data_IF_205196266191
#
_entry.id   IF_205196266191
#
_cell.length_a   1.000
_cell.length_b   1.000
_cell.length_c   1.000
_cell.angle_alpha   90.00
_cell.angle_beta   90.00
_cell.angle_gamma   90.00
#
_symmetry.space_group_name_H-M   'P 1'
#
loop_
_entity.id
_entity.type
_entity.pdbx_description
1 polymer ?
#
# COMPACT_ATOMS: atom_id res chain seq x y z
N UNK A 1 -12.84 5.84 6.16
CA UNK A 1 -11.49 4.44 5.88
C UNK A 1 -12.25 3.36 5.21
N UNK A 2 -13.61 3.12 5.61
CA UNK A 2 -14.37 1.76 4.90
C UNK A 2 -14.60 1.85 3.40
N UNK A 3 -14.54 2.49 2.56
CA UNK A 3 -14.21 2.44 1.25
C UNK A 3 -12.65 2.08 0.78
N UNK A 4 -12.08 2.60 1.17
CA UNK A 4 -10.94 1.89 1.58
C UNK A 4 -10.35 0.55 1.94
N UNK A 5 -10.98 0.79 3.13
CA UNK A 5 -11.07 -0.84 3.60
C UNK A 5 -11.54 -2.08 2.86
N UNK A 6 -12.61 -1.91 1.85
CA UNK A 6 -13.48 -2.61 0.79
C UNK A 6 -12.59 -2.82 -0.50
N UNK A 7 -11.82 -1.59 -0.83
CA UNK A 7 -11.13 -1.88 -1.83
C UNK A 7 -9.77 -2.35 -1.65
N UNK A 8 -9.32 -2.36 -0.32
CA UNK A 8 -8.13 -3.11 -0.31
C UNK A 8 -8.48 -4.72 -0.13
N UNK A 9 -9.59 -5.03 0.56
CA UNK A 9 -10.00 -6.57 0.35
C UNK A 9 -10.28 -7.03 -0.90
N UNK A 10 -11.34 -6.17 -2.24
CA UNK A 10 -11.15 -6.56 -3.14
C UNK A 10 -9.64 -6.86 -4.01
N UNK A 11 -8.81 -5.91 -3.87
CA UNK A 11 -7.32 -6.18 -4.33
C UNK A 11 -6.42 -7.53 -3.67
N UNK A 12 -6.89 -7.79 -2.41
CA UNK A 12 -6.32 -8.84 -1.82
C UNK A 12 -6.72 -9.85 -2.30
N UNK A 13 -8.22 -10.33 -2.62
CA UNK A 13 -8.71 -11.46 -2.97
C UNK A 13 -8.44 -11.79 -4.46
N UNK A 14 -7.61 -10.29 -4.84
CA UNK A 14 -8.18 -10.76 -6.86
C UNK A 14 -6.16 -11.17 -7.16
N UNK A 15 -5.98 -10.78 -5.67
CA UNK A 15 -4.05 -11.25 -5.93
C UNK A 15 -3.15 -9.77 -6.79
N UNK A 16 -4.14 -8.86 -5.70
CA UNK A 16 -3.40 -7.72 -6.33
C UNK A 16 -2.35 -6.83 -5.43
N UNK A 17 -2.24 -7.32 -3.89
CA UNK A 17 -1.27 -7.12 -3.12
C UNK A 17 0.02 -7.78 -2.52
N UNK A 18 1.00 -6.64 -2.79
CA UNK A 18 2.39 -7.40 -2.23
C UNK A 18 2.58 -6.76 -0.66
N UNK A 19 2.53 -7.88 -0.63
CA UNK A 19 2.76 -7.21 1.08
C UNK A 19 3.51 -7.52 1.85
N UNK A 20 4.22 -6.59 2.60
CA UNK A 20 5.51 -6.69 3.35
C UNK A 20 6.67 -6.22 3.10
N UNK A 21 7.40 -5.61 3.44
CA UNK A 21 8.95 -5.08 2.98
C UNK A 21 9.50 -6.59 2.44
N UNK A 22 9.66 -7.57 2.89
CA UNK A 22 10.61 -8.40 2.41
C UNK A 22 10.08 -8.56 1.21
N UNK A 23 8.70 -8.89 0.47
CA UNK A 23 8.16 -8.79 -0.67
C UNK A 23 8.49 -7.89 -1.34
N UNK A 24 8.37 -6.63 -0.92
CA UNK A 24 8.20 -5.01 -1.79
C UNK A 24 9.96 -5.15 -2.02
N UNK A 25 11.04 -5.29 -1.34
CA UNK A 25 12.15 -5.14 -1.94
C UNK A 25 12.45 -6.05 -2.68
N UNK A 26 13.32 -5.21 -3.79
CA UNK A 26 13.74 -5.85 -5.11
C UNK A 26 12.19 -6.02 -5.81
N UNK A 27 11.14 -5.96 -5.35
CA UNK A 27 10.04 -6.10 -6.62
C UNK A 27 10.51 -4.79 -7.63
N UNK A 28 10.69 -5.42 -8.12
CA UNK A 28 10.67 -4.73 -10.16
C UNK A 28 9.65 -4.78 -11.17
N UNK A 29 8.60 -5.13 -10.91
CA UNK A 29 7.41 -5.16 -11.71
C UNK A 29 6.55 -3.63 -10.98
N UNK A 30 5.46 -3.29 -12.44
CA UNK A 30 4.88 -2.29 -11.93
C UNK A 30 3.94 -2.10 -10.84
N UNK A 31 4.16 -1.18 -9.80
CA UNK A 31 3.34 -0.77 -8.80
C UNK A 31 2.98 0.61 -8.87
N UNK A 32 1.44 0.55 -8.67
CA UNK A 32 0.77 1.92 -8.60
C UNK A 32 0.36 2.70 -7.32
N UNK A 33 0.42 1.72 -6.48
CA UNK A 33 0.36 2.82 -4.83
C UNK A 33 1.31 1.49 -3.65
N UNK A 34 1.91 2.28 -2.73
CA UNK A 34 2.28 2.27 -1.90
C UNK A 34 1.74 2.36 -0.64
N UNK A 35 0.90 1.86 0.31
CA UNK A 35 0.48 2.23 1.38
C UNK A 35 1.51 1.74 2.52
N UNK A 36 1.53 2.83 3.56
CA UNK A 36 2.87 2.71 5.00
C UNK A 36 2.13 3.40 6.16
N UNK A 37 2.27 2.34 6.68
CA UNK A 37 1.58 2.85 7.98
C UNK A 37 2.71 3.66 8.75
N UNK A 38 1.69 4.72 9.58
CA UNK A 38 2.82 5.73 10.35
C UNK A 38 3.82 5.74 11.40
N UNK A 39 3.76 4.02 11.76
CA UNK A 39 4.41 3.57 12.85
C UNK A 39 5.18 2.69 12.15
N UNK A 40 5.52 2.54 10.89
CA UNK A 40 6.69 1.15 10.51
C UNK A 40 8.12 1.72 10.50
N UNK A 41 8.93 0.57 10.65
CA UNK A 41 9.86 0.19 11.17
C UNK A 41 10.77 1.35 9.63
N UNK A 42 12.31 1.33 10.05
CA UNK A 42 12.72 1.94 8.81
C UNK A 42 13.37 0.79 7.35
N UNK A 43 13.07 -0.25 7.66
CA UNK A 43 13.57 -1.10 6.52
C UNK A 43 12.09 -0.74 5.66
N UNK A 44 10.63 -0.69 5.78
CA UNK A 44 9.69 0.03 4.87
C UNK A 44 9.46 1.22 4.83
N UNK A 45 10.18 1.78 5.55
CA UNK A 45 10.48 3.70 5.28
C UNK A 45 11.49 3.59 4.07
N UNK A 46 12.23 2.93 4.02
CA UNK A 46 13.83 3.09 2.76
C UNK A 46 13.15 2.81 1.71
N UNK A 47 12.03 1.39 1.72
CA UNK A 47 11.41 0.60 0.55
C UNK A 47 10.59 2.13 0.09
N UNK A 48 9.56 1.93 0.60
CA UNK A 48 8.79 3.48 0.60
C UNK A 48 8.94 4.32 -0.29
N UNK A 49 10.60 5.25 0.05
CA UNK A 49 11.13 6.39 -0.26
C UNK A 49 12.23 5.46 -1.94
N UNK A 50 12.56 4.55 -1.81
CA UNK A 50 12.75 3.82 -3.04
C UNK A 50 11.83 4.25 -4.12
N UNK A 51 10.53 3.67 -3.79
CA UNK A 51 9.60 3.11 -4.68
C UNK A 51 8.85 4.62 -5.34
N UNK A 52 8.39 5.60 -4.13
CA UNK A 52 8.43 7.02 -4.53
C UNK A 52 9.39 7.55 -5.40
N UNK A 53 10.78 7.33 -5.06
CA UNK A 53 11.65 7.99 -6.09
C UNK A 53 11.93 7.73 -7.77
N UNK A 54 11.00 6.20 -7.81
CA UNK A 54 10.58 5.68 -9.22
C UNK A 54 9.24 6.57 -9.76
N UNK A 55 8.48 7.24 -9.16
CA UNK A 55 7.11 7.97 -9.52
C UNK A 55 6.40 7.47 -8.71
N UNK A 56 6.33 6.18 -8.35
CA UNK A 56 4.69 5.67 -7.28
C UNK A 56 4.60 6.10 -6.22
N UNK A 57 2.94 6.40 -6.10
CA UNK A 57 2.51 6.97 -5.36
C UNK A 57 2.44 6.27 -3.87
N UNK A 58 2.87 7.10 -2.81
CA UNK A 58 3.34 6.50 -1.65
C UNK A 58 1.95 7.61 -0.41
N UNK A 59 1.80 6.84 0.29
CA UNK A 59 0.78 7.29 1.38
C UNK A 59 1.03 6.86 2.93
N UNK A 60 1.64 7.77 3.61
CA UNK A 60 1.19 7.27 4.94
C UNK A 60 -0.37 7.20 5.54
N UNK A 61 -0.39 5.73 6.19
CA UNK A 61 -1.83 5.64 6.72
C UNK A 61 -1.80 5.67 8.33
N UNK A 62 -2.62 5.87 9.23
CA UNK A 62 -2.94 5.49 10.27
C UNK A 62 -3.52 4.20 10.47
N UNK A 63 -3.18 3.13 11.13
CA UNK A 63 -3.21 2.11 11.51
C UNK A 63 -3.39 0.88 10.40
N UNK A 64 -2.75 0.77 9.31
CA UNK A 64 -2.71 0.13 7.87
C UNK A 64 -3.09 -1.08 8.67
N UNK A 65 -3.31 -2.48 9.52
CA UNK A 65 -3.57 -3.50 9.86
C UNK A 65 -4.66 -3.30 10.11
N UNK A 66 -5.41 -2.46 10.42
CA UNK A 66 -6.64 -2.27 10.84
C UNK A 66 -7.51 -2.26 9.36
N UNK A 67 -7.17 -1.26 8.72
CA UNK A 67 -7.22 -1.00 7.48
C UNK A 67 -7.70 -2.32 6.05
N UNK A 68 -6.17 -2.58 5.72
CA UNK A 68 -5.72 -4.31 5.21
C UNK A 68 -6.54 -5.35 5.93
N UNK A 69 -7.14 -5.18 7.04
CA UNK A 69 -7.38 -6.65 7.75
C UNK A 69 -6.13 -7.43 7.56
N UNK A 70 -4.84 -7.07 8.07
CA UNK A 70 -3.86 -8.22 7.81
C UNK A 70 -2.68 -7.49 9.04
N UNK A 71 -3.09 -9.25 9.72
CA UNK A 71 -2.10 -8.75 10.66
C UNK A 71 -0.78 -7.82 10.61
N UNK A 72 -0.48 -7.34 11.72
CA UNK A 72 0.94 -6.78 11.84
C UNK A 72 1.60 -5.96 10.19
N UNK A 73 0.52 -5.79 9.27
CA UNK A 73 0.71 -5.03 8.19
C UNK A 73 1.25 -3.74 8.28
N UNK A 74 2.55 -3.36 8.11
CA UNK A 74 3.03 -2.48 8.25
C UNK A 74 3.93 -1.29 6.33
N UNK A 75 3.49 -2.27 5.39
CA UNK A 75 3.53 -1.76 4.16
C UNK A 75 3.00 -2.80 2.99
N UNK A 76 2.45 -2.14 2.00
CA UNK A 76 2.09 -2.96 0.92
C UNK A 76 2.03 -2.22 -0.19
N UNK A 77 1.94 -2.82 -1.23
CA UNK A 77 2.10 -2.59 -2.51
C UNK A 77 0.52 -2.77 -3.36
N UNK A 78 -0.12 -2.15 -3.98
CA UNK A 78 -0.68 -2.32 -5.12
C UNK A 78 -0.95 -2.64 -6.67
N UNK A 79 -0.49 -3.31 -7.12
CA UNK A 79 -0.48 -3.58 -8.71
C UNK A 79 -1.58 -3.87 -9.54
N UNK A 80 -3.01 -3.44 -9.08
CA UNK A 80 -4.25 -2.62 -9.53
C UNK A 80 -4.17 -0.95 -10.22
N UNK A 81 -3.89 -0.93 -11.56
CA UNK A 81 -4.35 0.47 -11.19
C UNK A 81 -5.36 0.95 -11.17
N UNK A 82 -6.87 0.75 -11.56
CA UNK A 82 -7.84 0.75 -11.76
C UNK A 82 -8.59 1.13 -9.89
N UNK A 83 -8.10 -0.01 -8.87
CA UNK A 83 -8.31 0.11 -7.62
C UNK A 83 -7.35 1.24 -6.99
N UNK A 84 -5.92 0.96 -6.87
CA UNK A 84 -5.26 2.14 -7.05
C UNK A 84 -5.49 3.50 -7.27
N UNK A 85 -6.49 3.71 -8.22
CA UNK A 85 -6.62 5.16 -8.18
C UNK A 85 -8.00 5.78 -7.58
N UNK A 86 -8.69 4.55 -7.21
CA UNK A 86 -9.85 4.80 -6.07
C UNK A 86 -9.22 4.81 -5.01
N UNK A 87 -8.52 4.32 -4.36
CA UNK A 87 -7.97 4.35 -3.31
C UNK A 87 -7.32 5.51 -2.90
N UNK A 88 -5.92 6.18 -3.73
CA UNK A 88 -5.44 7.58 -4.31
C UNK A 88 -6.72 8.75 -4.16
N UNK A 89 -8.13 8.60 -4.81
CA UNK A 89 -8.92 9.40 -4.80
C UNK A 89 -9.54 9.38 -3.23
N UNK A 90 -9.69 8.68 -2.57
CA UNK A 90 -10.18 8.92 -1.54
C UNK A 90 -9.32 9.45 -0.08
N UNK A 91 -7.91 9.07 -0.38
CA UNK A 91 -6.83 9.73 0.38
C UNK A 91 -6.88 11.31 0.19
N UNK A 92 -6.77 11.50 -1.01
CA UNK A 92 -7.00 12.73 -1.36
C UNK A 92 -8.18 13.57 -0.89
N UNK A 93 -9.35 13.46 -0.83
CA UNK A 93 -10.57 14.04 -0.44
C UNK A 93 -10.77 13.90 0.90
N UNK A 94 -10.04 13.23 1.83
CA UNK A 94 -9.92 13.43 3.48
C UNK A 94 -9.28 14.86 3.53
#
# INVERSE_FOLDING_TARGET
MEKIKNYLGLARNAGYLIIGSDKLDGYDKKLYLILIDETAGNSSQKIALKQKEKGIEVFQVNNLEKISNIKSCKILGIKNKGLSEQIIKIIKEN
#
